data_IF_986646984833
#
_entry.id   IF_986646984833
#
_cell.length_a   1.000
_cell.length_b   1.000
_cell.length_c   1.000
_cell.angle_alpha   90.00
_cell.angle_beta   90.00
_cell.angle_gamma   90.00
#
_symmetry.space_group_name_H-M   'P 1'
#
loop_
_entity.id
_entity.type
_entity.pdbx_description
1 polymer ?
#
# COMPACT_ATOMS: atom_id res chain seq x y z
N UNK A 1 -35.21 1.94 -0.63
CA UNK A 1 -34.70 2.05 -1.99
C UNK A 1 -34.89 2.27 -3.22
N UNK A 2 -34.12 3.55 -3.51
CA UNK A 2 -34.28 4.28 -4.63
C UNK A 2 -34.47 3.16 -6.36
N UNK A 3 -35.48 3.15 -7.10
CA UNK A 3 -35.09 2.02 -7.97
C UNK A 3 -34.18 2.98 -8.63
N UNK A 4 -33.21 1.89 -9.58
CA UNK A 4 -32.18 2.41 -10.17
C UNK A 4 -32.79 3.01 -11.23
N UNK A 5 -32.05 3.93 -12.34
CA UNK A 5 -32.51 4.63 -13.34
C UNK A 5 -32.13 3.09 -14.82
N UNK A 6 -32.90 3.23 -15.63
CA UNK A 6 -33.66 2.58 -16.55
C UNK A 6 -32.35 1.60 -17.32
N UNK A 7 -31.59 2.80 -17.49
CA UNK A 7 -30.59 2.21 -18.41
C UNK A 7 -29.35 1.13 -17.53
N UNK A 8 -29.36 2.18 -16.16
CA UNK A 8 -28.46 1.63 -15.13
C UNK A 8 -28.57 -0.25 -14.57
N UNK A 9 -30.01 -0.52 -14.78
CA UNK A 9 -30.56 -1.39 -14.47
C UNK A 9 -30.08 -2.16 -15.63
N UNK A 10 -30.74 -1.95 -16.77
CA UNK A 10 -30.53 -3.05 -17.80
C UNK A 10 -28.83 -3.23 -18.30
N UNK A 11 -28.28 -2.47 -17.43
CA UNK A 11 -26.78 -2.99 -17.96
C UNK A 11 -26.47 -3.81 -16.41
N UNK A 12 -27.25 -3.48 -15.12
CA UNK A 12 -26.72 -4.84 -14.36
C UNK A 12 -27.28 -5.82 -14.08
N UNK A 13 -28.99 -5.85 -15.24
CA UNK A 13 -29.45 -6.79 -15.42
C UNK A 13 -28.94 -8.07 -16.39
N UNK A 14 -28.12 -7.62 -17.60
CA UNK A 14 -27.38 -8.12 -18.46
C UNK A 14 -28.23 -7.97 -19.61
N UNK A 15 -29.41 -6.78 -19.76
CA UNK A 15 -30.20 -7.22 -20.33
C UNK A 15 -30.13 -6.25 -21.77
N UNK A 16 -29.18 -6.60 -22.63
CA UNK A 16 -28.88 -6.33 -23.79
C UNK A 16 -30.20 -5.73 -24.67
N UNK A 17 -30.89 -6.50 -25.29
CA UNK A 17 -32.23 -6.04 -25.93
C UNK A 17 -33.01 -5.28 -25.35
N UNK A 18 -32.96 -4.84 -24.35
CA UNK A 18 -33.76 -3.58 -23.40
C UNK A 18 -32.57 -2.53 -23.76
N UNK A 19 -30.99 -2.78 -23.62
CA UNK A 19 -30.12 -1.58 -24.23
C UNK A 19 -30.06 -1.04 -25.67
N UNK A 20 -30.29 -1.93 -26.41
CA UNK A 20 -30.71 -1.64 -27.91
C UNK A 20 -32.13 -1.27 -27.98
N UNK A 21 -32.71 -1.13 -27.66
CA UNK A 21 -34.28 -0.57 -27.91
C UNK A 21 -34.03 0.86 -27.32
N UNK A 22 -32.97 0.63 -25.60
CA UNK A 22 -32.89 2.12 -25.46
C UNK A 22 -31.75 2.98 -26.78
N UNK A 23 -30.88 2.53 -26.61
CA UNK A 23 -30.40 3.06 -28.26
C UNK A 23 -30.97 3.55 -29.38
N UNK A 24 -31.62 2.84 -29.41
CA UNK A 24 -32.75 2.80 -30.87
C UNK A 24 -33.71 4.23 -30.63
N UNK A 25 -33.65 4.82 -29.18
CA UNK A 25 -34.58 5.32 -28.72
C UNK A 25 -33.94 6.73 -28.63
N UNK A 26 -31.99 6.79 -28.52
CA UNK A 26 -31.22 7.96 -29.11
C UNK A 26 -30.61 7.58 -27.18
N UNK A 27 -30.84 6.36 -26.63
CA UNK A 27 -29.56 6.64 -25.63
C UNK A 27 -27.87 7.15 -26.22
N UNK A 28 -27.48 7.91 -25.34
CA UNK A 28 -26.28 8.29 -25.47
C UNK A 28 -25.45 7.57 -24.29
N UNK A 29 -24.59 7.03 -24.57
CA UNK A 29 -23.23 5.50 -23.84
C UNK A 29 -22.35 7.20 -23.15
N UNK A 30 -22.31 8.52 -23.86
CA UNK A 30 -21.40 9.04 -23.05
C UNK A 30 -22.18 10.24 -22.27
N UNK A 31 -23.62 10.06 -21.78
CA UNK A 31 -24.03 10.77 -20.68
C UNK A 31 -23.91 9.67 -19.32
N UNK A 32 -23.08 10.45 -18.20
CA UNK A 32 -22.97 9.79 -16.81
C UNK A 32 -24.45 9.56 -16.18
N UNK A 33 -24.91 8.46 -16.02
CA UNK A 33 -26.04 7.99 -14.87
C UNK A 33 -26.10 8.45 -13.35
N UNK A 34 -27.03 9.09 -12.78
CA UNK A 34 -26.92 9.63 -11.61
C UNK A 34 -27.92 8.09 -11.32
N UNK A 35 -26.75 7.71 -10.40
CA UNK A 35 -26.74 6.38 -9.15
C UNK A 35 -27.80 7.12 -7.76
N UNK A 36 -27.24 7.85 -6.91
CA UNK A 36 -27.60 8.28 -5.93
C UNK A 36 -26.97 9.86 -6.13
N UNK A 37 -27.53 10.60 -5.13
CA UNK A 37 -27.11 12.31 -4.60
C UNK A 37 -25.55 12.06 -4.99
N UNK A 38 -24.75 11.35 -4.28
CA UNK A 38 -23.07 11.90 -5.18
C UNK A 38 -22.72 10.76 -5.26
N UNK A 39 -23.44 9.94 -6.59
CA UNK A 39 -22.71 9.00 -7.43
C UNK A 39 -23.71 9.09 -8.62
N UNK A 40 -22.51 9.55 -9.41
CA UNK A 40 -22.59 9.35 -11.22
C UNK A 40 -21.48 8.42 -11.52
N UNK A 41 -22.07 7.19 -12.88
CA UNK A 41 -20.92 6.80 -13.34
C UNK A 41 -21.40 7.03 -14.75
N UNK A 42 -20.41 6.73 -15.75
CA UNK A 42 -21.10 6.04 -17.17
C UNK A 42 -21.50 4.67 -17.51
N UNK A 43 -22.48 4.88 -18.71
CA UNK A 43 -22.90 3.27 -18.53
C UNK A 43 -21.58 1.96 -18.33
N UNK A 44 -20.16 2.31 -19.41
CA UNK A 44 -19.31 1.70 -19.60
C UNK A 44 -18.45 1.43 -17.88
N UNK A 45 -18.89 2.61 -17.03
CA UNK A 45 -18.09 2.37 -15.38
C UNK A 45 -18.69 1.06 -14.63
N UNK A 46 -20.66 1.22 -15.01
CA UNK A 46 -21.41 0.20 -14.57
C UNK A 46 -20.66 -1.60 -15.35
N UNK A 47 -20.91 -1.47 -16.18
CA UNK A 47 -20.16 -2.94 -16.83
C UNK A 47 -18.99 -3.17 -16.37
N UNK A 48 -17.58 -2.28 -16.00
CA UNK A 48 -16.43 -2.63 -15.98
C UNK A 48 -16.45 -2.82 -14.44
N UNK A 49 -17.48 -2.72 -13.56
CA UNK A 49 -17.58 -2.32 -11.73
C UNK A 49 -17.78 -3.71 -11.87
N UNK A 50 -19.07 -4.44 -12.82
CA UNK A 50 -20.07 -5.61 -12.48
C UNK A 50 -18.65 -6.64 -13.26
N UNK A 51 -18.09 -6.48 -13.97
CA UNK A 51 -16.61 -7.33 -14.60
C UNK A 51 -17.67 -7.89 -15.84
N UNK A 52 -18.67 -7.31 -16.20
CA UNK A 52 -19.79 -7.93 -17.19
C UNK A 52 -19.05 -8.02 -18.75
N UNK A 53 -18.42 -8.61 -19.01
CA UNK A 53 -17.30 -8.84 -19.98
C UNK A 53 -18.26 -8.71 -21.41
N UNK A 54 -18.84 -9.74 -21.73
CA UNK A 54 -20.13 -9.33 -22.80
C UNK A 54 -21.06 -8.12 -22.84
N UNK A 55 -21.39 -7.19 -21.62
CA UNK A 55 -21.64 -6.09 -21.56
C UNK A 55 -20.59 -4.86 -21.97
N UNK A 56 -19.52 -5.03 -21.52
CA UNK A 56 -18.40 -3.91 -22.03
C UNK A 56 -18.10 -4.13 -23.41
N UNK A 57 -17.97 -5.55 -23.91
CA UNK A 57 -17.61 -5.56 -26.00
C UNK A 57 -19.05 -4.74 -26.25
N UNK A 58 -20.00 -4.96 -25.74
CA UNK A 58 -21.69 -4.46 -26.09
C UNK A 58 -21.49 -2.74 -26.23
N UNK A 59 -21.02 -2.16 -25.24
CA UNK A 59 -21.07 -0.99 -25.05
C UNK A 59 -19.88 0.10 -26.02
N UNK A 60 -19.07 -0.75 -25.87
CA UNK A 60 -17.45 -0.21 -26.37
C UNK A 60 -18.18 -0.80 -28.25
N UNK A 61 -18.54 -1.52 -28.50
CA UNK A 61 -18.83 -1.49 -30.22
C UNK A 61 -20.24 -0.53 -30.67
N UNK A 62 -21.10 -0.18 -29.51
CA UNK A 62 -21.98 0.60 -29.72
C UNK A 62 -21.46 2.01 -29.44
N UNK A 63 -20.21 2.28 -29.06
CA UNK A 63 -19.50 3.65 -29.25
C UNK A 63 -19.50 4.39 -28.01
N UNK A 64 -19.56 3.45 -26.83
CA UNK A 64 -18.93 4.38 -25.58
C UNK A 64 -17.64 4.86 -25.10
N UNK A 65 -17.16 6.06 -25.44
CA UNK A 65 -16.20 6.56 -25.15
C UNK A 65 -15.28 5.65 -23.23
N UNK A 66 -14.56 4.95 -23.81
CA UNK A 66 -13.72 4.49 -22.24
C UNK A 66 -12.90 5.93 -22.14
N UNK A 67 -12.96 7.22 -22.34
CA UNK A 67 -11.54 8.50 -22.09
C UNK A 67 -12.78 9.10 -21.54
N UNK A 68 -14.20 8.84 -21.03
CA UNK A 68 -15.08 9.43 -19.83
C UNK A 68 -15.48 9.56 -19.24
N UNK A 69 -14.40 8.59 -18.49
CA UNK A 69 -15.13 7.96 -16.89
C UNK A 69 -15.17 9.38 -15.90
N UNK A 70 -16.06 8.79 -14.80
CA UNK A 70 -16.06 10.38 -14.04
C UNK A 70 -15.45 9.99 -12.79
N UNK A 71 -14.64 8.81 -12.38
CA UNK A 71 -14.60 8.42 -11.01
C UNK A 71 -12.64 8.58 -11.60
N UNK A 72 -12.49 7.66 -12.57
CA UNK A 72 -11.03 7.26 -12.39
C UNK A 72 -10.78 7.03 -13.71
N UNK A 73 -9.55 6.84 -14.65
CA UNK A 73 -9.28 6.09 -15.66
C UNK A 73 -10.07 4.54 -15.70
N UNK A 74 -10.56 4.36 -16.89
CA UNK A 74 -11.15 2.78 -16.68
C UNK A 74 -10.22 1.50 -16.29
N UNK A 75 -9.00 1.71 -16.80
CA UNK A 75 -7.32 0.96 -16.08
C UNK A 75 -7.46 0.72 -15.00
N UNK A 76 -7.97 1.58 -14.22
CA UNK A 76 -7.32 0.98 -12.76
C UNK A 76 -8.84 0.46 -11.96
N UNK A 77 -10.21 1.00 -12.56
CA UNK A 77 -10.75 0.05 -12.29
C UNK A 77 -11.17 -1.25 -12.87
N UNK A 78 -10.84 -1.53 -13.90
CA UNK A 78 -10.55 -2.91 -14.11
C UNK A 78 -9.23 -3.85 -13.92
N UNK A 79 -8.38 -3.23 -13.84
CA UNK A 79 -7.30 -4.09 -12.46
C UNK A 79 -7.66 -4.18 -11.51
N UNK A 80 -8.68 -3.55 -10.76
CA UNK A 80 -9.16 -4.00 -9.47
C UNK A 80 -10.68 -5.10 -9.55
N UNK A 81 -11.49 -4.72 -10.25
CA UNK A 81 -12.64 -5.90 -10.80
C UNK A 81 -12.79 -6.57 -11.82
N UNK A 82 -11.89 -6.85 -12.98
CA UNK A 82 -11.79 -7.45 -13.84
C UNK A 82 -10.45 -8.41 -14.19
N UNK A 83 -10.64 -9.00 -15.37
CA UNK A 83 -9.63 -10.11 -15.52
C UNK A 83 -8.32 -9.56 -16.48
N UNK A 84 -7.40 -9.87 -16.77
CA UNK A 84 -6.96 -9.62 -18.02
C UNK A 84 -6.99 -9.11 -19.03
N UNK A 85 -8.08 -9.81 -19.70
CA UNK A 85 -8.93 -9.56 -21.02
C UNK A 85 -9.18 -8.18 -21.30
N UNK A 86 -9.63 -7.77 -19.83
CA UNK A 86 -10.50 -6.27 -20.03
C UNK A 86 -9.54 -5.32 -19.67
N UNK A 87 -8.53 -5.94 -18.66
CA UNK A 87 -7.33 -4.65 -18.29
C UNK A 87 -6.49 -4.44 -19.72
N UNK A 88 -6.49 -5.36 -20.46
CA UNK A 88 -6.07 -5.17 -22.16
C UNK A 88 -6.66 -4.52 -22.77
N UNK A 89 -8.37 -4.41 -22.54
CA UNK A 89 -9.03 -3.51 -23.26
C UNK A 89 -8.86 -1.54 -22.65
N UNK A 90 -8.48 -1.67 -22.01
CA UNK A 90 -7.80 -0.19 -21.49
C UNK A 90 -6.46 0.20 -21.46
N UNK A 91 -5.13 -0.56 -22.05
CA UNK A 91 -4.06 -0.60 -22.02
C UNK A 91 -3.39 0.59 -22.60
N UNK A 92 -4.27 0.90 -23.52
CA UNK A 92 -3.86 2.49 -24.14
C UNK A 92 -3.98 3.68 -23.31
N UNK A 93 -4.77 3.54 -22.22
CA UNK A 93 -4.99 4.49 -21.26
C UNK A 93 -3.69 5.12 -20.72
N UNK A 94 -2.75 3.89 -20.13
CA UNK A 94 -1.55 4.20 -19.76
C UNK A 94 -0.76 5.35 -20.26
N UNK A 95 -0.84 5.76 -21.46
CA UNK A 95 -0.21 6.94 -21.89
C UNK A 95 -0.40 8.46 -21.08
N UNK A 96 -1.52 7.96 -20.74
CA UNK A 96 -2.15 9.60 -20.06
C UNK A 96 -1.63 9.69 -18.69
N UNK A 97 -1.46 8.05 -18.24
CA UNK A 97 -1.52 8.12 -16.42
C UNK A 97 -0.28 8.55 -15.89
N UNK A 98 -0.53 9.53 -15.17
CA UNK A 98 0.84 10.49 -13.80
C UNK A 98 1.19 9.34 -13.45
N UNK A 99 2.47 9.66 -13.33
CA UNK A 99 3.01 8.34 -12.44
C UNK A 99 2.32 7.87 -10.83
N UNK A 100 1.98 8.78 -9.94
CA UNK A 100 0.87 8.42 -9.15
C UNK A 100 -0.48 7.34 -9.29
N UNK A 101 -0.86 7.40 -10.54
CA UNK A 101 -2.19 6.70 -11.13
C UNK A 101 -1.06 5.34 -11.42
N UNK A 102 -0.14 5.45 -11.91
CA UNK A 102 0.98 4.07 -12.55
C UNK A 102 0.75 3.16 -11.22
N UNK A 103 1.61 3.77 -10.29
CA UNK A 103 1.28 3.31 -8.67
C UNK A 103 0.60 2.79 -8.12
N UNK A 104 -0.92 3.59 -8.54
CA UNK A 104 -2.05 3.41 -8.19
C UNK A 104 -2.60 2.14 -8.71
N UNK A 105 -2.32 2.00 -10.03
CA UNK A 105 -3.06 0.94 -10.87
C UNK A 105 -2.19 -0.95 -10.28
N UNK A 106 -1.08 -0.74 -9.96
CA UNK A 106 -0.50 -2.01 -8.83
C UNK A 106 -1.33 -2.01 -7.79
N UNK A 107 -1.78 -1.23 -7.35
CA UNK A 107 -2.34 -1.16 -5.69
C UNK A 107 -3.69 -1.73 -5.59
N UNK A 108 -4.55 -1.14 -7.18
CA UNK A 108 -5.89 -1.55 -7.93
C UNK A 108 -5.93 -3.58 -7.89
N UNK A 109 -4.90 -3.51 -8.58
CA UNK A 109 -4.24 -5.07 -8.84
C UNK A 109 -4.64 -5.75 -6.88
N UNK A 110 -3.43 -5.36 -6.09
CA UNK A 110 -3.47 -5.98 -4.77
C UNK A 110 -4.93 -5.94 -4.00
N UNK A 111 -5.96 -4.96 -4.17
CA UNK A 111 -6.94 -4.42 -3.57
C UNK A 111 -8.36 -5.80 -4.20
N UNK A 112 -7.75 -5.83 -5.45
CA UNK A 112 -9.12 -6.19 -6.44
C UNK A 112 -8.22 -7.92 -6.37
N UNK A 113 -7.18 -8.39 -5.49
CA UNK A 113 -6.80 -9.67 -5.50
C UNK A 113 -6.54 -10.15 -6.62
N UNK A 114 -6.51 -9.64 -7.67
CA UNK A 114 -6.31 -9.71 -8.92
C UNK A 114 -4.22 -9.87 -9.53
N UNK A 115 -3.94 -10.59 -8.86
CA UNK A 115 -2.06 -10.50 -9.13
C UNK A 115 -1.83 -11.22 -10.94
N UNK A 116 -2.60 -11.93 -11.39
CA UNK A 116 -3.02 -11.95 -13.08
C UNK A 116 -2.98 -10.86 -13.39
N UNK A 117 -3.42 -9.71 -13.28
CA UNK A 117 -3.38 -8.56 -14.05
C UNK A 117 -1.98 -7.48 -14.09
N UNK A 118 -0.93 -7.79 -13.62
CA UNK A 118 0.29 -7.35 -13.13
C UNK A 118 1.34 -7.85 -14.39
N UNK A 119 0.94 -8.95 -15.13
CA UNK A 119 1.92 -9.08 -16.60
C UNK A 119 1.07 -8.25 -17.90
N UNK A 120 -0.13 -7.98 -17.67
CA UNK A 120 -0.90 -7.14 -18.79
C UNK A 120 -0.67 -5.39 -18.31
N UNK A 121 -0.37 -4.79 -17.02
CA UNK A 121 0.21 -3.59 -16.78
C UNK A 121 1.60 -3.80 -16.97
N UNK A 122 2.11 -4.69 -16.96
CA UNK A 122 3.85 -4.58 -17.48
C UNK A 122 3.69 -4.50 -18.91
N UNK A 123 3.28 -5.04 -19.32
CA UNK A 123 3.03 -5.18 -21.20
C UNK A 123 2.68 -3.94 -21.75
N UNK A 124 1.53 -3.06 -21.06
CA UNK A 124 1.18 -2.06 -21.13
C UNK A 124 1.93 -0.59 -20.80
N UNK A 125 3.34 -1.24 -20.11
CA UNK A 125 4.27 -0.16 -19.43
C UNK A 125 3.68 0.45 -18.20
N UNK A 126 3.19 -0.60 -17.65
CA UNK A 126 3.34 -0.15 -15.93
C UNK A 126 4.10 -1.29 -15.36
N UNK A 127 5.35 -0.80 -14.82
CA UNK A 127 6.42 -2.18 -14.71
C UNK A 127 6.30 -1.80 -12.95
N UNK A 128 6.58 -3.59 -12.93
CA UNK A 128 6.41 -3.18 -11.18
C UNK A 128 7.61 -2.51 -10.62
N UNK A 129 8.70 -2.64 -11.17
CA UNK A 129 10.15 -2.21 -10.85
C UNK A 129 10.33 -0.68 -10.32
N UNK A 130 9.55 -0.20 -10.96
CA UNK A 130 9.17 1.39 -11.45
C UNK A 130 7.95 1.87 -10.26
N UNK A 131 6.49 1.10 -10.00
CA UNK A 131 5.73 1.83 -9.72
C UNK A 131 5.38 0.69 -8.51
N UNK A 132 5.84 -0.13 -8.51
CA UNK A 132 5.08 -1.49 -7.73
C UNK A 132 5.77 -1.38 -5.88
N UNK A 133 6.88 -0.76 -5.60
CA UNK A 133 7.34 -0.61 -4.08
C UNK A 133 6.20 -0.56 -3.06
N UNK A 134 5.12 0.60 -3.26
CA UNK A 134 4.25 1.11 -2.23
C UNK A 134 3.50 -0.45 -2.15
N UNK A 135 3.12 -1.34 -3.19
CA UNK A 135 1.98 -2.60 -2.98
C UNK A 135 2.82 -3.94 -2.73
N UNK A 136 4.30 -3.49 -3.15
CA UNK A 136 5.35 -4.61 -2.42
C UNK A 136 5.24 -4.91 -0.15
N UNK A 137 5.60 -2.95 -0.12
CA UNK A 137 5.25 -3.04 1.30
C UNK A 137 4.07 -3.09 1.92
N UNK A 138 3.14 -3.02 1.30
CA UNK A 138 1.73 -3.52 1.81
C UNK A 138 1.18 -4.79 1.74
N UNK A 139 1.83 -5.09 0.74
CA UNK A 139 1.65 -7.01 0.54
C UNK A 139 1.91 -7.48 1.63
N UNK A 140 3.53 -7.10 2.04
CA UNK A 140 4.07 -7.93 3.65
C UNK A 140 3.28 -7.70 4.62
N UNK A 141 3.35 -5.91 4.75
CA UNK A 141 1.91 -5.94 6.06
C UNK A 141 0.87 -6.52 5.93
N UNK A 142 0.53 -6.76 5.33
CA UNK A 142 -0.93 -7.93 4.82
C UNK A 142 -0.61 -9.06 5.11
N UNK A 143 0.76 -9.55 5.50
CA UNK A 143 0.90 -11.00 5.33
C UNK A 143 0.45 -11.99 3.86
N UNK A 144 0.49 -11.16 2.75
CA UNK A 144 0.16 -11.93 1.20
C UNK A 144 1.30 -12.11 0.91
N UNK A 145 2.30 -13.16 1.37
CA UNK A 145 3.49 -13.36 0.85
C UNK A 145 3.15 -13.78 -0.22
N UNK A 146 2.19 -14.91 -1.14
CA UNK A 146 2.31 -15.09 -2.54
C UNK A 146 2.56 -13.67 -3.30
N UNK A 147 1.39 -12.46 -3.20
CA UNK A 147 2.19 -11.13 -3.97
C UNK A 147 3.01 -10.77 -3.93
N UNK A 148 3.25 -10.59 -2.46
CA UNK A 148 5.05 -9.82 -2.44
C UNK A 148 5.79 -10.96 -3.26
N UNK A 149 5.89 -12.09 -2.80
CA UNK A 149 6.81 -13.10 -3.99
C UNK A 149 6.65 -12.72 -5.65
N UNK A 150 5.73 -12.56 -5.88
CA UNK A 150 5.33 -11.81 -7.28
C UNK A 150 6.11 -10.99 -7.09
N UNK A 151 5.43 -9.60 -6.65
CA UNK A 151 6.05 -8.35 -6.67
C UNK A 151 7.51 -7.96 -6.66
N UNK A 152 8.79 -8.70 -5.81
CA UNK A 152 9.63 -8.83 -6.06
C UNK A 152 10.26 -9.86 -7.09
N UNK A 153 9.66 -10.36 -7.56
CA UNK A 153 10.11 -11.71 -8.30
C UNK A 153 10.33 -10.26 -9.95
N UNK A 154 8.84 -9.60 -10.03
CA UNK A 154 8.86 -8.44 -11.02
C UNK A 154 9.58 -7.24 -10.95
N UNK A 155 10.71 -7.35 -9.60
CA UNK A 155 11.65 -6.38 -9.79
C UNK A 155 11.27 -5.04 -8.85
N UNK A 156 10.07 -5.14 -7.79
CA UNK A 156 9.79 -4.47 -6.73
C UNK A 156 11.05 -3.69 -6.16
N UNK A 157 11.12 -2.73 -5.99
CA UNK A 157 12.14 -2.47 -4.58
C UNK A 157 11.83 -2.55 -3.16
N UNK A 158 12.91 -3.62 -2.93
CA UNK A 158 12.75 -4.17 -1.28
C UNK A 158 12.75 -3.67 -0.48
N UNK A 159 13.69 -1.88 -0.76
CA UNK A 159 13.91 -1.41 0.47
C UNK A 159 13.38 0.13 0.18
N UNK A 160 11.84 -0.17 -0.55
CA UNK A 160 11.40 0.75 -0.66
C UNK A 160 10.90 1.41 0.96
N UNK A 161 11.02 3.00 1.27
CA UNK A 161 10.28 3.29 2.21
C UNK A 161 10.10 4.92 1.67
N UNK A 162 9.13 5.51 1.03
CA UNK A 162 8.33 6.56 0.46
C UNK A 162 7.54 6.36 1.41
N UNK A 163 6.79 7.86 2.05
CA UNK A 163 5.55 7.67 2.68
C UNK A 163 4.60 7.83 2.05
N UNK A 164 3.43 7.34 1.99
CA UNK A 164 2.27 7.25 1.72
C UNK A 164 1.55 7.42 2.52
N UNK A 165 -0.06 7.37 2.20
CA UNK A 165 -1.53 8.00 3.11
C UNK A 165 -1.75 6.52 4.58
N UNK A 166 -0.94 5.46 3.96
CA UNK A 166 -1.12 4.83 5.03
C UNK A 166 0.14 3.81 5.85
N UNK A 167 1.39 4.51 5.48
CA UNK A 167 2.36 4.49 5.93
C UNK A 167 3.44 5.63 6.11
N UNK A 168 2.25 6.64 6.83
CA UNK A 168 3.35 8.25 6.08
C UNK A 168 4.84 8.82 7.13
N UNK A 169 4.68 7.29 8.11
CA UNK A 169 6.19 7.28 8.95
C UNK A 169 7.35 7.04 7.83
N UNK A 170 6.94 6.08 6.41
CA UNK A 170 7.91 5.63 5.67
C UNK A 170 8.62 4.43 6.22
N UNK A 171 7.95 3.24 6.38
CA UNK A 171 8.49 2.20 6.67
C UNK A 171 9.28 1.12 5.76
N UNK A 172 10.25 0.26 6.10
CA UNK A 172 10.61 -0.45 4.95
C UNK A 172 9.67 -1.89 4.88
N UNK A 173 9.32 -2.45 4.02
CA UNK A 173 9.13 -3.81 4.71
C UNK A 173 9.57 -4.71 5.69
N UNK A 174 10.70 -4.98 5.40
CA UNK A 174 11.25 -5.82 6.36
C UNK A 174 10.93 -5.24 7.74
N UNK A 175 10.46 -4.02 8.00
CA UNK A 175 9.95 -2.94 9.45
C UNK A 175 8.45 -3.30 9.71
N UNK A 176 7.93 -3.68 8.74
CA UNK A 176 6.30 -3.41 8.51
C UNK A 176 6.20 -5.03 9.30
N UNK A 177 7.14 -6.14 8.41
CA UNK A 177 7.28 -7.82 8.93
C UNK A 177 7.75 -7.42 10.50
N UNK A 178 8.55 -7.01 10.68
CA UNK A 178 8.56 -7.29 12.26
C UNK A 178 7.62 -6.26 13.37
N UNK A 179 6.86 -5.54 12.51
CA UNK A 179 5.64 -4.86 13.37
C UNK A 179 4.43 -5.69 13.46
N UNK A 180 4.37 -6.51 12.64
CA UNK A 180 3.07 -7.54 12.79
C UNK A 180 3.77 -8.66 13.41
N UNK A 181 5.19 -9.07 13.97
CA UNK A 181 6.10 -10.02 14.66
C UNK A 181 6.05 -11.58 13.46
N UNK A 182 5.89 -11.08 12.18
CA UNK A 182 6.36 -11.98 11.53
C UNK A 182 7.50 -12.42 11.11
N UNK A 183 8.15 -13.63 12.10
CA UNK A 183 9.42 -13.71 12.10
C UNK A 183 9.70 -14.28 10.70
N UNK A 184 9.16 -15.32 9.69
CA UNK A 184 9.29 -15.94 8.39
C UNK A 184 8.92 -15.10 7.78
N UNK A 185 8.22 -14.00 7.38
CA UNK A 185 8.41 -13.41 5.94
C UNK A 185 9.74 -12.38 6.95
N UNK A 186 9.92 -11.81 7.97
CA UNK A 186 11.39 -11.14 8.28
C UNK A 186 12.61 -11.72 7.53
N UNK A 187 12.92 -13.17 8.05
CA UNK A 187 13.66 -13.74 7.17
C UNK A 187 13.96 -13.86 6.06
N UNK A 188 12.89 -14.34 5.16
CA UNK A 188 12.87 -14.37 4.13
C UNK A 188 13.17 -12.89 3.11
N UNK A 189 12.64 -12.12 3.78
CA UNK A 189 12.80 -10.48 3.36
C UNK A 189 14.51 -10.25 3.25
N UNK A 190 14.79 -10.29 4.51
CA UNK A 190 16.73 -10.42 4.83
C UNK A 190 17.24 -11.35 3.80
N UNK A 191 16.72 -12.55 3.69
CA UNK A 191 17.46 -13.67 3.03
C UNK A 191 17.26 -13.41 1.21
N UNK A 192 16.07 -12.23 1.01
CA UNK A 192 16.04 -11.53 -0.35
C UNK A 192 17.07 -10.27 -0.71
N UNK A 193 17.41 -9.83 0.18
CA UNK A 193 18.67 -8.68 0.13
C UNK A 193 18.00 -7.19 1.32
N UNK A 194 16.84 -7.59 1.79
CA UNK A 194 16.26 -6.29 2.48
C UNK A 194 17.15 -5.79 3.16
N UNK A 195 17.42 -4.56 3.73
CA UNK A 195 18.28 -3.61 4.30
C UNK A 195 17.58 -3.49 5.79
N UNK A 196 18.16 -4.23 6.93
CA UNK A 196 17.57 -4.05 8.18
C UNK A 196 18.49 -2.51 8.91
N UNK A 197 18.76 -2.04 8.16
CA UNK A 197 19.57 -0.53 9.33
C UNK A 197 18.76 0.52 8.65
N UNK A 198 18.07 0.16 7.56
CA UNK A 198 17.00 1.91 7.23
C UNK A 198 16.55 1.87 7.74
N UNK A 199 16.07 3.22 8.73
CA UNK A 199 14.65 3.60 9.37
C UNK A 199 14.03 4.35 9.20
N UNK A 200 12.77 4.46 9.30
CA UNK A 200 11.54 5.11 9.49
C UNK A 200 11.69 6.53 9.72
N UNK A 201 11.12 7.57 9.43
CA UNK A 201 11.35 9.08 9.92
C UNK A 201 10.73 9.18 11.39
N UNK A 202 10.76 8.24 12.13
CA UNK A 202 10.59 8.05 13.79
C UNK A 202 12.30 7.57 14.39
N UNK A 203 12.55 6.91 13.34
CA UNK A 203 14.11 6.12 13.80
C UNK A 203 14.10 4.85 14.18
N UNK A 204 12.53 4.71 13.75
CA UNK A 204 12.44 2.76 13.64
C UNK A 204 12.68 1.69 12.50
N UNK A 205 13.87 1.35 12.90
CA UNK A 205 14.12 -0.02 12.27
C UNK A 205 13.68 -1.45 12.49
N UNK A 206 13.83 -2.63 11.80
CA UNK A 206 13.21 -3.92 12.64
C UNK A 206 13.42 -4.22 13.57
N UNK A 207 15.01 -4.11 14.67
CA UNK A 207 14.77 -4.33 15.84
C UNK A 207 14.36 -3.75 16.30
N UNK A 208 13.90 -2.06 16.94
CA UNK A 208 14.08 -1.68 17.54
C UNK A 208 12.16 -1.77 17.26
N UNK A 209 11.53 -1.96 16.22
CA UNK A 209 9.95 -2.40 16.60
C UNK A 209 9.98 -3.63 17.23
N UNK A 210 10.78 -4.56 16.81
CA UNK A 210 11.07 -6.20 17.57
C UNK A 210 10.91 -6.12 19.38
N UNK A 211 12.01 -4.90 19.79
CA UNK A 211 12.11 -5.23 20.96
C UNK A 211 10.83 -3.70 21.50
N UNK A 212 10.23 -3.13 21.22
CA UNK A 212 8.87 -1.83 21.12
C UNK A 212 7.84 -3.18 21.70
N UNK A 213 7.62 -4.40 20.42
CA UNK A 213 7.09 -5.15 20.49
C UNK A 213 7.22 -6.09 21.57
N UNK A 214 8.16 -6.37 22.32
CA UNK A 214 8.51 -7.19 23.37
C UNK A 214 8.66 -8.54 22.67
N UNK A 215 8.86 -8.56 21.67
CA UNK A 215 9.52 -10.07 20.28
C UNK A 215 10.80 -10.34 20.26
N UNK A 216 11.17 -10.93 21.60
CA UNK A 216 12.48 -11.42 22.24
C UNK A 216 13.27 -12.40 20.79
N UNK A 217 12.61 -13.13 20.53
CA UNK A 217 13.44 -14.26 19.33
C UNK A 217 13.53 -12.98 18.41
N UNK A 218 12.39 -12.51 17.59
CA UNK A 218 13.04 -11.62 16.46
C UNK A 218 13.77 -10.45 16.98
N UNK A 219 13.85 -10.04 17.86
CA UNK A 219 15.05 -8.95 18.36
C UNK A 219 16.00 -9.57 18.44
N UNK A 220 16.20 -10.81 19.11
CA UNK A 220 17.81 -11.75 19.00
C UNK A 220 18.46 -11.56 17.89
N UNK A 221 17.41 -12.53 17.09
CA UNK A 221 17.92 -12.60 15.84
C UNK A 221 18.09 -11.22 14.67
N UNK A 222 17.23 -10.07 14.86
CA UNK A 222 17.77 -9.06 14.29
C UNK A 222 19.24 -8.22 14.87
N UNK A 223 18.97 -8.21 16.46
CA UNK A 223 20.83 -7.89 17.03
C UNK A 223 21.56 -8.51 16.33
N UNK A 224 21.77 -9.50 16.16
CA UNK A 224 22.85 -10.43 15.70
C UNK A 224 22.85 -10.41 14.28
N UNK A 225 22.42 -9.69 13.47
CA UNK A 225 23.23 -9.09 12.08
C UNK A 225 23.15 -7.67 11.99
N UNK A 226 23.14 -6.75 13.24
CA UNK A 226 22.89 -5.16 13.11
C UNK A 226 24.64 -5.42 13.23
N UNK A 227 25.28 -4.09 12.97
CA UNK A 227 26.23 -4.24 13.31
C UNK A 227 26.72 -3.91 15.00
N UNK A 228 27.57 -5.16 15.81
CA UNK A 228 27.87 -4.72 16.80
C UNK A 228 28.06 -3.02 18.10
N UNK A 229 28.71 -2.59 17.24
CA UNK A 229 28.92 -1.08 17.48
C UNK A 229 27.80 0.10 18.36
N UNK A 230 26.27 -0.49 17.24
CA UNK A 230 24.83 -0.34 17.56
C UNK A 230 24.56 -0.61 18.46
N UNK A 231 24.99 -2.15 19.47
CA UNK A 231 24.44 -2.41 20.43
C UNK A 231 25.52 -2.10 21.55
N UNK A 232 26.57 -1.68 21.41
CA UNK A 232 27.61 -1.43 22.74
C UNK A 232 27.56 0.02 23.24
N UNK A 233 26.95 -0.33 24.75
CA UNK A 233 26.64 0.94 25.34
C UNK A 233 27.76 2.20 25.38
N UNK A 234 28.60 2.06 25.72
CA UNK A 234 29.89 2.84 25.65
C UNK A 234 30.19 3.73 24.10
N UNK A 235 29.73 3.07 22.89
CA UNK A 235 29.50 4.08 21.81
C UNK A 235 28.32 4.80 21.52
N UNK A 236 27.09 4.35 22.22
CA UNK A 236 26.27 4.90 22.57
C UNK A 236 26.28 6.27 23.31
N UNK A 237 26.64 6.31 24.70
CA UNK A 237 27.38 7.05 25.27
C UNK A 237 28.10 8.11 24.49
N UNK A 238 29.29 7.95 23.63
CA UNK A 238 30.32 8.67 22.98
C UNK A 238 29.34 9.15 21.95
N UNK A 239 28.03 9.01 20.99
CA UNK A 239 27.11 9.12 19.96
C UNK A 239 26.36 10.51 21.18
N UNK A 240 26.37 10.61 22.16
CA UNK A 240 24.79 10.85 22.56
C UNK A 240 25.57 12.02 23.30
N UNK A 241 26.77 12.03 23.44
CA UNK A 241 27.91 13.21 24.47
C UNK A 241 27.58 14.97 24.00
N UNK A 242 27.57 15.05 22.39
CA UNK A 242 27.28 16.47 21.88
C UNK A 242 26.08 16.65 21.70
N UNK A 243 24.80 16.17 22.35
CA UNK A 243 23.44 16.40 23.01
C UNK A 243 23.97 17.03 24.66
N UNK A 244 25.23 17.02 25.52
CA UNK A 244 24.92 17.35 26.28
C UNK A 244 23.93 16.80 27.57
N UNK A 245 23.41 15.28 27.25
CA UNK A 245 22.06 14.79 28.11
C UNK A 245 22.65 14.96 29.98
N UNK A 246 21.74 14.95 30.83
CA UNK A 246 22.08 15.27 32.18
C UNK A 246 22.84 13.99 32.73
N UNK A 247 23.38 13.45 33.51
CA UNK A 247 23.95 12.28 33.97
C UNK A 247 22.90 11.32 34.69
N UNK A 248 22.43 12.29 35.75
CA UNK A 248 20.83 11.73 36.05
C UNK A 248 20.09 10.78 34.82
N UNK A 249 19.78 11.89 33.91
CA UNK A 249 18.69 11.23 33.07
C UNK A 249 19.47 9.93 32.13
N UNK A 250 20.46 9.88 32.17
CA UNK A 250 21.25 8.98 30.96
C UNK A 250 21.72 7.58 31.79
N UNK A 251 21.44 7.65 33.42
CA UNK A 251 21.92 6.74 34.50
C UNK A 251 19.90 5.99 34.22
N UNK A 252 18.87 7.02 34.26
CA UNK A 252 17.41 7.02 34.60
C UNK A 252 17.28 5.82 33.19
N UNK A 253 17.78 6.43 31.63
CA UNK A 253 17.39 5.59 30.64
C UNK A 253 18.02 4.20 30.45
N UNK A 254 19.05 4.22 31.57
CA UNK A 254 19.81 2.60 31.29
C UNK A 254 18.79 1.81 32.35
N UNK A 255 18.50 1.97 33.20
CA UNK A 255 17.83 1.29 34.65
C UNK A 255 16.52 1.65 35.03
N UNK A 256 16.09 2.65 34.85
CA UNK A 256 14.69 3.13 35.66
C UNK A 256 13.84 2.53 34.50
N UNK A 257 12.38 2.38 35.73
CA UNK A 257 11.38 2.13 35.08
C UNK A 257 11.11 2.95 33.54
N UNK A 258 11.01 2.29 32.48
CA UNK A 258 10.61 3.73 31.44
C UNK A 258 9.07 3.80 31.15
N UNK A 259 8.53 3.21 31.98
CA UNK A 259 6.78 3.84 32.22
C UNK A 259 6.56 4.75 33.43
N UNK A 260 6.22 6.45 32.54
CA UNK A 260 6.11 6.85 33.75
C UNK A 260 4.53 7.22 34.01
N UNK A 261 4.21 7.50 35.39
CA UNK A 261 3.05 7.55 35.66
C UNK A 261 2.40 8.98 35.90
N UNK A 262 1.59 9.55 35.41
CA UNK A 262 1.00 11.07 35.46
C UNK A 262 -0.45 11.20 35.91
N UNK A 263 -0.34 10.53 37.11
CA UNK A 263 -2.13 10.09 37.98
C UNK A 263 -2.43 11.71 38.24
N UNK A 264 -2.08 12.64 38.40
CA UNK A 264 -2.64 13.96 38.34
C UNK A 264 -3.12 14.81 37.08
N UNK A 265 -2.36 14.46 35.84
CA UNK A 265 -2.90 14.60 34.91
C UNK A 265 -4.16 14.60 34.10
N UNK A 266 -4.87 15.58 33.10
CA UNK A 266 -5.76 15.42 32.89
C UNK A 266 -5.90 14.40 31.29
N UNK A 267 -5.19 14.88 30.92
CA UNK A 267 -4.98 14.22 29.06
C UNK A 267 -4.20 12.87 29.31
N UNK A 268 -2.75 13.15 29.89
CA UNK A 268 -1.80 12.14 29.26
C UNK A 268 -1.82 11.20 30.77
N UNK A 269 -2.50 10.43 30.79
CA UNK A 269 -2.15 9.41 32.48
C UNK A 269 -0.68 8.85 32.20
N UNK A 270 0.24 8.41 31.57
CA UNK A 270 1.00 7.72 31.26
C UNK A 270 2.14 8.15 30.08
N UNK A 271 3.59 8.02 30.36
CA UNK A 271 4.38 7.73 28.75
C UNK A 271 4.78 6.92 29.41
N UNK A 272 5.85 6.20 27.81
CA UNK A 272 6.74 4.87 27.77
C UNK A 272 7.93 6.02 27.27
N UNK A 273 9.09 5.64 27.97
CA UNK A 273 10.26 6.29 27.74
C UNK A 273 10.82 4.60 26.25
N UNK A 274 11.20 5.14 25.66
CA UNK A 274 12.72 4.25 24.80
C UNK A 274 14.01 3.65 25.64
N UNK A 275 14.02 2.29 26.28
CA UNK A 275 15.62 2.36 26.90
C UNK A 275 17.01 3.12 25.91
N UNK A 276 17.80 3.40 26.88
CA UNK A 276 19.10 3.68 26.61
C UNK A 276 19.76 2.76 25.00
N UNK A 277 19.37 1.85 25.17
CA UNK A 277 19.77 0.97 24.09
C UNK A 277 19.22 1.30 22.89
N UNK A 278 17.77 1.82 22.76
CA UNK A 278 16.90 2.10 21.23
C UNK A 278 17.12 3.67 21.04
N UNK A 279 17.70 4.26 21.86
CA UNK A 279 17.82 6.10 21.37
C UNK A 279 18.86 6.20 19.73
N UNK A 280 18.30 6.43 19.13
CA UNK A 280 18.83 6.37 17.50
C UNK A 280 19.16 7.70 17.40
N UNK A 281 20.66 8.34 17.15
CA UNK A 281 21.03 9.54 16.43
C UNK A 281 21.14 9.32 15.17
N UNK A 282 20.22 9.76 14.60
CA UNK A 282 20.50 9.86 13.23
C UNK A 282 21.54 10.66 12.78
N UNK A 283 22.58 10.88 12.33
CA UNK A 283 23.67 12.02 11.80
C UNK A 283 22.82 12.39 10.83
N UNK A 284 21.99 13.19 10.99
CA UNK A 284 21.42 13.99 9.61
C UNK A 284 22.49 15.87 10.24
N UNK A 285 23.54 14.98 9.09
CA UNK A 285 24.32 15.82 8.56
C UNK A 285 24.00 16.73 7.53
#
# INVERSE_FOLDING_TARGET
>A
WETLPETAAAICDHDIPKLEALLQGGLDLDVPIQLSEYIKLMPLEIAVFRNDVPMIHFLLEHGADPGLAEEQPLLLTAARCCGPEVVALFAEQTAILSPKQKERAIQEVRWGKRPENIQVLEQAGITVEKFGGEAFRAAVSEGNAKLARLLLEKGADINYHKPDMVFPNAPTAVTEAARHKNLPMVRWLIEQGADITIADKYGDRPYTVAVQNKNQELADYLKALEPEEWHNEQEKIRQLMPYKLPAKLVEYLKTGPLRLEFPDQEWVKWAELYSFCLLYTSDAA
#
